data_IF_019350106251
#
_entry.id   IF_019350106251
#
_cell.length_a   1.000
_cell.length_b   1.000
_cell.length_c   1.000
_cell.angle_alpha   90.00
_cell.angle_beta   90.00
_cell.angle_gamma   90.00
#
_symmetry.space_group_name_H-M   'P 1'
#
loop_
_entity.id
_entity.type
_entity.pdbx_description
1 polymer ?
#
# COMPACT_ATOMS: atom_id res chain seq x y z
N UNK A 1 -8.97 -12.01 -12.26
CA UNK A 1 -7.65 -11.88 -12.18
C UNK A 1 -7.63 -10.79 -11.37
N UNK A 2 -6.99 -11.00 -10.25
CA UNK A 2 -6.45 -9.73 -9.46
C UNK A 2 -6.26 -8.27 -10.28
N UNK A 3 -6.86 -7.33 -10.01
CA UNK A 3 -6.04 -5.93 -10.21
C UNK A 3 -4.34 -5.47 -9.75
N UNK A 4 -4.02 -6.50 -10.37
CA UNK A 4 -2.89 -6.05 -9.82
C UNK A 4 -1.74 -4.50 -10.36
N UNK A 5 -2.22 -4.46 -11.53
CA UNK A 5 -2.30 -2.59 -11.74
C UNK A 5 -2.69 -1.85 -10.55
N UNK A 6 -4.33 -2.15 -10.12
CA UNK A 6 -4.54 -0.73 -9.26
C UNK A 6 -3.23 -1.61 -7.78
N UNK A 7 -3.36 -2.84 -7.58
CA UNK A 7 -2.03 -2.47 -5.97
C UNK A 7 -0.86 -1.92 -6.38
N UNK A 8 -0.44 -2.28 -7.43
CA UNK A 8 0.95 -1.70 -7.82
C UNK A 8 0.53 -0.22 -7.60
N UNK A 9 -0.16 0.67 -8.06
CA UNK A 9 -0.40 1.94 -8.45
C UNK A 9 -0.93 2.29 -6.69
N UNK A 10 -1.23 1.52 -6.16
CA UNK A 10 -1.65 2.47 -4.71
C UNK A 10 -0.22 2.08 -4.07
N UNK A 11 0.11 1.02 -4.39
CA UNK A 11 1.84 1.30 -3.37
C UNK A 11 2.86 1.90 -3.79
N UNK A 12 2.87 1.86 -4.74
CA UNK A 12 3.90 3.34 -5.96
C UNK A 12 3.27 4.97 -5.40
N UNK A 13 2.38 5.26 -5.35
CA UNK A 13 1.64 6.26 -4.66
C UNK A 13 2.50 6.08 -3.31
N UNK A 14 1.90 5.44 -2.47
CA UNK A 14 2.36 5.43 -1.17
C UNK A 14 3.72 5.61 -0.84
N UNK A 15 3.95 5.15 -1.49
CA UNK A 15 5.86 5.53 -1.53
C UNK A 15 6.81 6.39 -1.68
N UNK A 16 6.01 6.71 -2.86
CA UNK A 16 6.36 8.74 -3.12
C UNK A 16 5.59 9.41 -1.87
N UNK A 17 4.55 9.31 -1.20
CA UNK A 17 3.52 10.21 -0.15
C UNK A 17 4.97 10.07 0.92
N UNK A 18 4.89 8.52 0.93
CA UNK A 18 5.75 8.16 2.42
C UNK A 18 7.42 8.96 2.28
N UNK A 19 7.64 9.18 1.01
CA UNK A 19 9.09 9.83 0.60
C UNK A 19 8.68 11.34 1.35
N UNK A 20 7.94 11.84 0.74
CA UNK A 20 7.97 13.32 1.04
C UNK A 20 8.04 13.36 2.32
N UNK A 21 6.86 12.61 3.18
CA UNK A 21 6.85 12.76 5.03
C UNK A 21 8.55 12.53 5.14
N UNK A 22 8.90 11.73 4.84
CA UNK A 22 10.97 11.03 5.20
C UNK A 22 11.65 12.46 4.89
N UNK A 23 11.38 13.27 3.99
CA UNK A 23 12.15 14.58 3.68
C UNK A 23 11.60 15.78 4.90
N UNK A 24 10.54 15.86 4.89
CA UNK A 24 10.20 16.55 5.96
C UNK A 24 10.02 16.38 7.46
N UNK A 25 10.61 15.31 7.72
CA UNK A 25 10.77 14.67 9.04
C UNK A 25 10.00 14.41 9.76
N UNK A 26 8.65 13.59 8.68
CA UNK A 26 7.01 13.68 9.51
C UNK A 26 7.21 12.03 9.45
N UNK A 27 8.10 10.79 10.79
CA UNK A 27 8.61 9.63 10.49
C UNK A 27 7.21 8.95 10.70
N UNK A 28 6.20 9.35 11.50
CA UNK A 28 5.07 8.63 12.20
C UNK A 28 4.20 8.54 10.81
N UNK A 29 4.08 9.82 10.02
CA UNK A 29 3.19 10.17 8.82
C UNK A 29 3.50 9.07 8.07
N UNK A 30 4.55 8.95 7.92
CA UNK A 30 5.49 8.05 6.20
C UNK A 30 5.36 6.49 7.13
N UNK A 31 5.48 6.33 8.13
CA UNK A 31 5.18 4.76 8.37
C UNK A 31 3.41 4.73 8.33
N UNK A 32 2.81 5.57 8.91
CA UNK A 32 1.11 5.23 8.97
C UNK A 32 0.94 4.87 7.40
N UNK A 33 1.54 5.86 6.34
CA UNK A 33 1.12 5.80 4.97
C UNK A 33 1.49 4.46 4.68
N UNK A 34 2.44 4.34 4.81
CA UNK A 34 2.84 2.54 4.25
C UNK A 34 1.93 1.62 4.84
N UNK A 35 1.72 1.47 6.16
CA UNK A 35 1.11 0.93 7.23
C UNK A 35 -0.32 0.01 6.23
N UNK A 36 -0.99 1.76 5.94
CA UNK A 36 -2.51 1.77 5.41
C UNK A 36 -2.15 1.22 4.23
N UNK A 37 -1.30 1.89 2.93
CA UNK A 37 -0.95 1.08 1.68
C UNK A 37 -1.12 -0.25 1.80
N UNK A 38 -0.53 -1.09 2.67
CA UNK A 38 -0.11 -2.18 2.70
C UNK A 38 -1.66 -2.78 3.00
N UNK A 39 -2.44 -2.42 3.89
CA UNK A 39 -3.92 -3.08 4.48
C UNK A 39 -4.44 -2.84 2.92
N UNK A 40 -4.74 -2.04 2.52
CA UNK A 40 -5.16 -1.53 0.95
C UNK A 40 -5.18 -2.45 -0.14
N UNK A 41 -3.75 -2.85 -0.48
CA UNK A 41 -3.50 -3.70 -0.84
C UNK A 41 -3.73 -5.35 -0.92
N UNK A 42 -3.64 -5.55 0.68
CA UNK A 42 -3.89 -6.84 0.68
C UNK A 42 -5.40 -6.79 1.20
N UNK A 43 -6.07 -6.12 0.78
CA UNK A 43 -7.93 -6.32 1.24
C UNK A 43 -8.46 -6.32 -0.24
N UNK A 44 -7.43 -5.91 -1.42
CA UNK A 44 -7.89 -6.06 -2.78
C UNK A 44 -7.30 -7.13 -3.74
N UNK A 45 -6.25 -7.76 -2.74
CA UNK A 45 -6.02 -8.76 -3.39
C UNK A 45 -6.47 -10.54 -2.62
N UNK A 46 -7.33 -9.99 -1.40
CA UNK A 46 -8.34 -11.02 -0.53
C UNK A 46 -9.35 -10.67 -1.30
N UNK A 47 -10.10 -9.56 -1.71
CA UNK A 47 -11.09 -9.60 -2.46
C UNK A 47 -11.20 -10.10 -3.97
N UNK A 48 -10.20 -10.23 -4.38
CA UNK A 48 -9.85 -10.71 -6.08
C UNK A 48 -10.49 -12.27 -6.06
N UNK A 49 -10.34 -12.89 -4.77
CA UNK A 49 -10.61 -14.60 -4.88
C UNK A 49 -8.90 -15.40 -5.18
N UNK A 50 -7.98 -14.68 -4.67
CA UNK A 50 -7.12 -15.83 -4.43
C UNK A 50 -6.38 -15.13 -2.92
N UNK A 51 -7.12 -15.50 -1.74
CA UNK A 51 -6.41 -15.36 -0.67
C UNK A 51 -5.02 -16.50 -0.35
N UNK A 52 -4.45 -15.87 0.50
CA UNK A 52 -3.59 -17.00 0.46
C UNK A 52 -4.29 -18.44 1.20
N UNK A 53 -3.81 -19.15 0.15
CA UNK A 53 -3.62 -20.76 0.77
C UNK A 53 -3.15 -21.13 1.21
N UNK A 54 -3.79 -21.97 2.45
CA UNK A 54 -3.53 -22.19 3.85
C UNK A 54 -2.69 -23.66 3.78
#
# INVERSE_FOLDING_TARGET
MPDYKKMYYTLFNAVTDALEHLYQREWGSAAARLERAQQEAEEQFLQAGEGPRD
#
